data_IF_862037718843
#
_entry.id   IF_862037718843
#
_cell.length_a   1.000
_cell.length_b   1.000
_cell.length_c   1.000
_cell.angle_alpha   90.00
_cell.angle_beta   90.00
_cell.angle_gamma   90.00
#
_symmetry.space_group_name_H-M   'P 1'
#
loop_
_entity.id
_entity.type
_entity.pdbx_description
1 polymer ?
#
# COMPACT_ATOMS: atom_id res chain seq x y z
N UNK A 1 1.34 19.01 -5.64
CA UNK A 1 0.03 19.02 -6.09
C UNK A 1 -0.89 17.93 -5.64
N UNK A 2 -2.62 17.84 -6.15
CA UNK A 2 -2.99 17.09 -5.44
C UNK A 2 -3.65 15.81 -7.29
N UNK A 3 -3.63 14.80 -6.79
CA UNK A 3 -4.39 14.02 -7.84
C UNK A 3 -5.70 13.85 -7.47
N UNK A 4 -6.02 14.05 -8.64
CA UNK A 4 -7.87 13.10 -8.25
C UNK A 4 -7.81 12.50 -10.08
N UNK A 5 -8.65 11.35 -9.41
CA UNK A 5 -8.39 10.07 -10.90
C UNK A 5 -9.75 9.56 -10.89
N UNK A 6 -10.00 9.41 -12.19
CA UNK A 6 -11.65 8.64 -12.28
C UNK A 6 -11.24 7.93 -13.40
N UNK A 7 -11.96 6.44 -12.96
CA UNK A 7 -12.14 5.34 -13.46
C UNK A 7 -13.01 4.76 -14.25
N UNK A 8 -14.06 5.90 -15.16
CA UNK A 8 -15.03 6.05 -15.58
C UNK A 8 -15.11 5.77 -17.02
N UNK A 9 -13.91 5.55 -17.48
CA UNK A 9 -13.49 5.46 -18.64
C UNK A 9 -12.40 4.13 -18.41
N UNK A 10 -12.44 3.77 -20.09
CA UNK A 10 -11.41 2.50 -20.67
C UNK A 10 -10.16 3.37 -20.44
N UNK A 11 -10.25 4.13 -20.97
CA UNK A 11 -8.86 5.14 -21.33
C UNK A 11 -8.43 5.90 -20.10
N UNK A 12 -9.07 6.25 -19.13
CA UNK A 12 -8.95 7.22 -18.08
C UNK A 12 -8.57 5.63 -16.73
N UNK A 13 -9.24 4.40 -16.64
CA UNK A 13 -9.03 3.71 -15.76
C UNK A 13 -7.42 3.47 -16.36
N UNK A 14 -7.13 3.53 -17.43
CA UNK A 14 -5.47 2.82 -17.66
C UNK A 14 -4.44 4.11 -17.57
N UNK A 15 -4.73 5.47 -17.42
CA UNK A 15 -4.07 6.42 -17.01
C UNK A 15 -3.75 6.66 -15.46
N UNK A 16 -5.36 5.81 -14.73
CA UNK A 16 -5.49 6.20 -13.20
C UNK A 16 -4.13 4.73 -12.75
N UNK A 17 -4.50 4.16 -13.16
CA UNK A 17 -3.58 2.33 -12.73
C UNK A 17 -1.98 2.82 -12.85
N UNK A 18 -1.73 3.44 -14.29
CA UNK A 18 -0.30 3.88 -14.93
C UNK A 18 0.60 4.56 -14.14
N UNK A 19 -0.60 5.80 -13.14
CA UNK A 19 -0.05 6.89 -12.45
C UNK A 19 0.45 5.77 -11.24
N UNK A 20 -0.81 5.09 -10.62
CA UNK A 20 -0.34 4.85 -9.46
C UNK A 20 1.04 3.49 -9.62
N UNK A 21 1.08 2.59 -10.77
CA UNK A 21 2.27 1.85 -10.94
C UNK A 21 3.34 2.70 -10.98
N UNK A 22 3.49 3.44 -11.67
CA UNK A 22 5.10 4.65 -11.33
C UNK A 22 4.87 5.30 -9.86
N UNK A 23 3.77 5.39 -9.40
CA UNK A 23 4.52 6.06 -7.95
C UNK A 23 4.53 4.55 -7.19
N UNK A 24 4.07 3.61 -6.99
CA UNK A 24 4.39 2.67 -6.03
C UNK A 24 5.68 2.29 -6.70
N UNK A 25 6.55 1.84 -7.45
CA UNK A 25 7.05 1.63 -8.21
C UNK A 25 8.68 2.64 -7.63
N UNK A 26 8.70 3.84 -7.64
CA UNK A 26 9.80 5.03 -7.20
C UNK A 26 9.56 5.31 -5.78
N UNK A 27 8.50 5.07 -5.08
CA UNK A 27 8.64 5.03 -3.57
C UNK A 27 8.53 3.91 -2.52
N UNK A 28 8.11 3.13 -3.65
CA UNK A 28 8.47 1.55 -2.41
C UNK A 28 7.24 1.25 -1.62
N UNK A 29 5.96 2.14 -1.30
CA UNK A 29 5.21 2.01 -1.27
C UNK A 29 3.73 1.82 -2.09
N UNK A 30 2.71 0.84 -1.04
CA UNK A 30 1.29 1.15 -1.19
C UNK A 30 0.38 1.84 -1.40
N UNK A 31 0.02 2.25 -2.62
CA UNK A 31 -1.12 3.35 -2.16
C UNK A 31 -2.38 3.10 -2.04
N UNK A 32 -3.46 3.00 -1.08
CA UNK A 32 -4.50 2.48 -0.36
C UNK A 32 -4.61 1.16 0.42
N UNK A 33 -3.56 0.91 0.74
CA UNK A 33 -3.28 -0.70 1.38
C UNK A 33 -3.89 -0.95 2.66
N UNK A 34 -5.07 -0.85 2.70
CA UNK A 34 -5.90 -1.06 4.18
C UNK A 34 -5.11 -1.55 5.66
N UNK A 35 -4.31 -2.64 5.24
CA UNK A 35 -3.46 -3.05 6.44
C UNK A 35 -2.85 -2.56 7.07
N UNK A 36 -1.76 -1.81 6.26
CA UNK A 36 -1.11 -0.72 6.55
C UNK A 36 -1.86 0.20 7.32
N UNK A 37 -2.27 1.12 6.82
CA UNK A 37 -3.47 2.11 7.63
C UNK A 37 -3.80 1.69 8.35
N UNK A 38 -4.54 0.43 8.62
CA UNK A 38 -5.20 0.19 10.03
C UNK A 38 -3.85 -0.14 11.15
N UNK A 39 -3.00 -0.71 10.42
CA UNK A 39 -1.44 -0.95 11.97
C UNK A 39 -0.88 0.44 12.51
N UNK A 40 -1.09 1.28 11.41
CA UNK A 40 -0.30 2.60 11.72
C UNK A 40 -1.58 3.71 12.44
N UNK A 41 -2.99 3.33 12.57
CA UNK A 41 -3.57 3.76 13.13
C UNK A 41 -4.07 2.94 14.49
N UNK A 42 -3.08 2.01 14.81
CA UNK A 42 -3.35 1.09 16.04
C UNK A 42 -4.58 0.45 15.90
N UNK A 43 -5.04 0.00 14.98
CA UNK A 43 -6.50 -0.54 15.09
C UNK A 43 -6.44 -2.11 14.76
N UNK A 44 -5.18 -2.66 14.19
CA UNK A 44 -4.87 -4.03 14.59
C UNK A 44 -3.47 -4.02 15.03
N UNK A 45 -2.60 -5.01 15.45
CA UNK A 45 -1.53 -4.66 16.17
C UNK A 45 -0.46 -5.97 14.84
N UNK A 46 0.68 -6.15 14.96
CA UNK A 46 1.80 -6.40 14.48
C UNK A 46 1.38 -7.93 13.68
N UNK A 47 0.43 -8.62 15.06
CA UNK A 47 0.83 -10.00 15.21
C UNK A 47 -0.92 -10.20 13.98
N UNK A 48 -1.24 -9.44 14.04
CA UNK A 48 -2.73 -9.60 13.05
C UNK A 48 -2.22 -9.21 12.02
N UNK A 49 -1.74 -8.32 11.71
CA UNK A 49 -0.44 -8.10 10.02
C UNK A 49 0.17 -8.81 10.00
N UNK A 50 0.77 -10.07 10.48
CA UNK A 50 1.41 -10.98 10.22
C UNK A 50 0.81 -12.17 9.95
N UNK A 51 -0.44 -12.71 10.41
CA UNK A 51 -1.31 -13.13 10.20
C UNK A 51 -1.83 -12.96 8.73
N UNK A 52 -2.60 -11.60 8.21
CA UNK A 52 -2.78 -11.21 7.16
C UNK A 52 -1.59 -11.25 6.10
N UNK A 53 -0.39 -11.22 6.18
CA UNK A 53 0.51 -10.93 4.99
C UNK A 53 0.97 -12.57 4.87
N UNK A 54 1.24 -13.70 6.02
CA UNK A 54 1.00 -14.81 6.24
C UNK A 54 0.69 -15.86 4.35
N UNK A 55 -0.33 -15.62 4.04
CA UNK A 55 -0.95 -16.12 2.86
C UNK A 55 -0.64 -15.88 1.83
N UNK A 56 -0.19 -14.14 2.00
CA UNK A 56 -0.06 -13.40 0.40
C UNK A 56 1.70 -13.18 0.01
N UNK A 57 2.62 -13.97 1.05
CA UNK A 57 3.93 -13.76 1.56
C UNK A 57 4.68 -14.16 0.39
N UNK A 58 3.93 -15.21 -0.83
CA UNK A 58 4.67 -15.32 -1.90
C UNK A 58 4.41 -14.20 -2.78
N UNK A 59 3.54 -13.24 -2.75
CA UNK A 59 3.71 -11.59 -3.72
C UNK A 59 3.99 -11.00 -3.27
N UNK A 60 4.44 -9.88 -4.13
CA UNK A 60 4.67 -8.44 -3.65
C UNK A 60 4.11 -8.00 -2.68
N UNK A 61 2.69 -7.99 -2.15
CA UNK A 61 2.01 -7.62 -1.50
C UNK A 61 1.82 -8.08 -0.14
N UNK A 62 2.40 -9.42 0.54
CA UNK A 62 3.19 -10.17 1.48
C UNK A 62 3.69 -9.91 1.78
N UNK A 63 5.16 -9.61 0.89
CA UNK A 63 6.36 -9.02 1.00
C UNK A 63 6.18 -7.95 1.78
N UNK A 64 5.76 -6.60 0.96
CA UNK A 64 5.45 -5.41 1.78
C UNK A 64 4.70 -5.40 2.77
N UNK A 65 3.73 -6.08 3.42
CA UNK A 65 3.38 -6.29 4.31
C UNK A 65 3.85 -6.94 5.60
N UNK A 66 5.07 -7.77 5.58
CA UNK A 66 6.05 -8.16 6.09
C UNK A 66 6.81 -7.34 6.78
N UNK A 67 7.28 -5.95 5.53
CA UNK A 67 8.65 -5.11 5.27
C UNK A 67 7.80 -3.87 6.46
N UNK A 68 6.61 -3.65 6.57
CA UNK A 68 6.18 -2.47 7.30
C UNK A 68 6.40 -3.15 8.49
N UNK A 69 6.65 -4.47 9.02
CA UNK A 69 6.63 -4.51 10.55
C UNK A 69 8.07 -4.10 10.78
N UNK A 70 9.28 -4.33 9.85
CA UNK A 70 10.54 -4.25 10.27
C UNK A 70 11.23 -2.88 9.81
N UNK A 71 10.31 -3.08 9.27
CA UNK A 71 11.48 -1.51 8.82
C UNK A 71 10.58 -0.13 8.89
N UNK A 72 11.19 1.15 9.30
CA UNK A 72 10.34 2.27 9.87
C UNK A 72 10.52 3.37 8.06
N UNK A 73 9.52 2.44 7.35
CA UNK A 73 9.25 3.29 6.23
C UNK A 73 8.67 4.54 6.74
N UNK A 74 9.71 5.49 6.57
CA UNK A 74 9.22 7.08 6.59
C UNK A 74 7.29 7.26 5.87
N UNK A 75 6.74 7.21 7.16
CA UNK A 75 5.18 7.56 7.16
C UNK A 75 5.21 9.30 7.23
N UNK A 76 4.36 9.78 6.40
CA UNK A 76 4.52 11.38 7.06
C UNK A 76 3.25 11.49 8.07
N UNK A 77 4.01 11.11 9.35
CA UNK A 77 3.44 11.20 10.49
C UNK A 77 3.27 12.92 10.98
N UNK A 78 2.53 13.76 10.23
CA UNK A 78 2.44 14.92 10.19
C UNK A 78 2.78 16.06 8.94
#
# INVERSE_FOLDING_TARGET
GYAWLDTGTHDSLIEAASFIATLQKRQGLVVACPEEIAYRKHWIDAEQVQKLAQPLSKNGYGKYLLNILTDQVAWPSR
#
